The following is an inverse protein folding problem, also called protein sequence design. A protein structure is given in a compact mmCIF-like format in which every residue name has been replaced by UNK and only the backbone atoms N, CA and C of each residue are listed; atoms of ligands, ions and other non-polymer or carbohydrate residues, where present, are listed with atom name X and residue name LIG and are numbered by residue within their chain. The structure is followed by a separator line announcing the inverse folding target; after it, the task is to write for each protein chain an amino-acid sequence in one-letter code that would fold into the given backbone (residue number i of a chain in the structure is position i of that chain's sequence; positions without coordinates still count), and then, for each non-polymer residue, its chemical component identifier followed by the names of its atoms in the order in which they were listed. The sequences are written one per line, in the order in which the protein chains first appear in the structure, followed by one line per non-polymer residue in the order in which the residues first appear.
data_IF_970489051729
#
_entry.id   IF_970489051729
#
_cell.length_a   1.000
_cell.length_b   1.000
_cell.length_c   1.000
_cell.angle_alpha   90.00
_cell.angle_beta   90.00
_cell.angle_gamma   90.00
#
_symmetry.space_group_name_H-M   'P 1'
#
loop_
_entity.id
_entity.type
_entity.pdbx_description
1 polymer ?
#
# COMPACT_ATOMS: atom_id res chain seq x y z
N UNK A 1 -17.44 3.90 -2.51
CA UNK A 1 -18.15 2.92 -1.89
C UNK A 1 -17.18 2.48 -0.88
N UNK A 2 -17.81 2.19 0.43
CA UNK A 2 -16.82 1.38 1.58
C UNK A 2 -17.53 -0.11 1.31
N UNK A 3 -16.59 -0.96 1.48
CA UNK A 3 -17.60 -2.59 1.81
C UNK A 3 -17.13 -3.35 3.10
N UNK A 4 -17.86 -4.23 3.60
CA UNK A 4 -17.57 -4.74 5.08
C UNK A 4 -16.97 -5.93 4.63
N UNK A 5 -15.35 -5.98 5.73
CA UNK A 5 -14.43 -7.48 5.75
C UNK A 5 -15.23 -7.78 6.89
N UNK A 6 -14.34 -8.65 7.30
CA UNK A 6 -14.27 -9.86 8.55
C UNK A 6 -12.66 -9.82 8.94
N UNK A 7 -12.42 -9.10 9.62
CA UNK A 7 -11.07 -9.64 10.27
C UNK A 7 -11.07 -10.39 11.47
N UNK A 8 -10.24 -10.91 12.13
CA UNK A 8 -9.60 -11.36 13.30
C UNK A 8 -8.57 -10.66 13.51
N UNK A 9 -8.57 -9.72 14.79
CA UNK A 9 -7.29 -8.80 15.69
C UNK A 9 -7.32 -10.04 17.24
N UNK A 10 -6.20 -9.65 17.42
CA UNK A 10 -5.57 -10.00 18.99
C UNK A 10 -6.64 -9.29 20.03
N UNK A 11 -6.72 -9.70 20.75
CA UNK A 11 -7.48 -9.42 21.96
C UNK A 11 -7.06 -8.40 22.83
N UNK A 12 -5.92 -7.83 22.79
CA UNK A 12 -5.23 -7.04 24.06
C UNK A 12 -4.81 -5.76 22.39
N UNK A 13 -4.93 -5.91 21.16
CA UNK A 13 -4.55 -4.85 20.19
C UNK A 13 -5.97 -4.33 20.03
N UNK A 14 -7.25 -5.29 19.89
CA UNK A 14 -8.27 -4.80 19.92
C UNK A 14 -8.62 -3.46 21.31
N UNK A 15 -8.53 -4.31 22.43
CA UNK A 15 -8.87 -3.40 23.55
C UNK A 15 -7.81 -2.29 23.61
N UNK A 16 -6.85 -1.88 22.53
CA UNK A 16 -6.17 -0.80 22.65
C UNK A 16 -6.71 0.06 21.42
N UNK A 17 -7.12 -0.50 20.21
CA UNK A 17 -7.72 0.10 19.53
C UNK A 17 -9.19 0.56 19.87
N UNK A 18 -9.71 0.02 21.03
CA UNK A 18 -11.34 0.48 21.83
C UNK A 18 -11.06 1.63 22.23
N UNK A 19 -10.03 1.40 23.29
CA UNK A 19 -9.55 2.86 24.23
C UNK A 19 -8.88 4.00 23.35
N UNK A 20 -8.16 3.42 22.37
CA UNK A 20 -8.03 5.10 21.11
C UNK A 20 -8.91 5.83 20.65
N UNK A 21 -10.25 4.31 20.07
CA UNK A 21 -11.14 5.01 19.60
C UNK A 21 -12.16 5.94 20.45
N UNK A 22 -12.72 5.64 21.87
CA UNK A 22 -13.13 6.01 22.75
C UNK A 22 -12.17 7.40 22.83
N UNK A 23 -11.20 7.68 23.38
CA UNK A 23 -10.51 8.99 23.58
C UNK A 23 -10.34 9.97 22.33
N UNK A 24 -10.25 9.40 20.89
CA UNK A 24 -10.26 10.16 20.39
C UNK A 24 -11.54 10.86 19.41
N UNK A 25 -12.67 10.36 20.10
CA UNK A 25 -14.31 10.45 19.60
C UNK A 25 -14.20 9.68 18.72
N UNK A 26 -13.59 8.68 17.80
CA UNK A 26 -13.65 7.80 15.99
C UNK A 26 -14.52 6.69 16.09
N UNK A 27 -14.85 6.03 15.49
CA UNK A 27 -14.81 4.84 15.39
C UNK A 27 -13.81 3.27 14.79
N UNK A 28 -13.89 2.32 15.83
CA UNK A 28 -12.85 1.63 15.60
C UNK A 28 -12.62 1.61 13.90
N UNK A 29 -13.52 1.67 13.04
CA UNK A 29 -13.51 1.71 11.59
C UNK A 29 -12.36 2.76 10.87
N UNK A 30 -12.97 3.81 11.39
CA UNK A 30 -11.93 4.88 11.09
C UNK A 30 -10.40 4.93 11.26
N UNK A 31 -10.34 4.73 12.69
CA UNK A 31 -8.83 4.10 12.76
C UNK A 31 -8.25 2.98 12.08
N UNK A 32 -8.75 2.00 11.99
CA UNK A 32 -8.56 0.78 10.93
C UNK A 32 -8.30 1.43 9.35
N UNK A 33 -9.17 2.35 9.02
CA UNK A 33 -8.83 2.60 7.70
C UNK A 33 -7.76 3.17 7.69
N UNK A 34 -7.58 3.84 8.67
CA UNK A 34 -6.13 4.88 8.51
C UNK A 34 -4.79 4.55 9.09
N UNK A 35 -4.97 3.36 9.68
CA UNK A 35 -3.78 2.40 9.83
C UNK A 35 -3.55 1.41 9.01
N UNK A 36 -4.45 1.04 8.26
CA UNK A 36 -4.37 0.04 6.79
C UNK A 36 -3.53 1.17 5.89
N UNK A 37 -3.83 2.37 5.51
CA UNK A 37 -3.65 3.59 4.26
C UNK A 37 -2.08 4.11 4.57
N UNK A 38 -2.16 4.36 6.02
CA UNK A 38 -0.72 4.66 6.95
C UNK A 38 0.34 3.27 6.57
N UNK A 39 0.14 2.38 6.36
CA UNK A 39 1.23 1.16 6.21
C UNK A 39 1.29 0.96 4.64
N UNK A 40 0.37 1.34 3.82
CA UNK A 40 0.51 1.32 2.45
C UNK A 40 1.61 2.24 1.85
N UNK A 41 1.88 3.34 2.53
CA UNK A 41 3.26 3.81 2.39
C UNK A 41 4.54 3.23 2.68
N UNK A 42 4.58 2.56 3.96
CA UNK A 42 5.72 1.58 4.25
C UNK A 42 5.75 0.46 3.11
N UNK A 43 4.69 -0.08 2.38
CA UNK A 43 4.42 -1.29 1.46
C UNK A 43 5.02 -0.49 -0.01
N UNK A 44 4.51 0.68 -0.09
CA UNK A 44 5.47 1.18 -1.04
C UNK A 44 6.38 0.86 -1.58
N UNK A 45 7.38 1.83 -0.43
CA UNK A 45 8.73 1.67 -0.37
C UNK A 45 9.52 0.38 -0.62
N UNK A 46 8.76 -0.84 0.09
CA UNK A 46 9.16 -1.83 0.22
C UNK A 46 9.18 -2.43 -1.29
N UNK A 47 8.13 -2.25 -1.80
CA UNK A 47 8.03 -2.61 -3.43
C UNK A 47 8.89 -1.88 -4.04
N UNK A 48 8.95 -1.35 -4.25
CA UNK A 48 10.26 -0.01 -4.41
C UNK A 48 11.47 -0.50 -4.79
N UNK A 49 11.86 -0.56 -3.40
CA UNK A 49 13.05 -0.98 -3.31
C UNK A 49 13.17 -2.60 -4.21
N UNK A 50 12.52 -3.62 -3.89
CA UNK A 50 12.35 -4.82 -4.57
C UNK A 50 13.08 -4.29 -6.16
N UNK A 51 11.65 -3.72 -6.56
CA UNK A 51 11.73 -3.59 -8.37
C UNK A 51 13.33 -3.00 -8.32
N UNK A 52 13.79 -2.28 -7.63
CA UNK A 52 15.42 -1.52 -7.45
C UNK A 52 16.28 -2.80 -7.38
N UNK A 53 16.20 -3.52 -7.24
CA UNK A 53 16.84 -4.97 -7.19
C UNK A 53 16.39 -5.77 -7.90
N UNK A 54 15.44 -6.04 -8.38
CA UNK A 54 14.92 -7.13 -9.96
C UNK A 54 15.45 -6.08 -11.04
N UNK A 55 15.77 -4.81 -11.09
CA UNK A 55 16.63 -4.46 -12.03
C UNK A 55 17.96 -4.52 -12.25
N UNK A 56 18.43 -4.24 -10.93
CA UNK A 56 20.37 -4.33 -10.53
C UNK A 56 20.25 -6.17 -10.62
N UNK A 57 19.56 -6.67 -10.68
CA UNK A 57 20.05 -8.41 -10.90
C UNK A 57 19.43 -8.64 -11.91
N UNK A 58 19.23 -8.10 -13.07
CA UNK A 58 18.77 -7.93 -14.45
C UNK A 58 17.52 -9.26 -15.36
N UNK A 59 16.32 -9.28 -13.73
CA UNK A 59 15.13 -9.68 -13.87
C UNK A 59 14.40 -8.80 -14.52
N UNK A 60 14.47 -7.50 -14.50
CA UNK A 60 13.13 -6.68 -14.99
C UNK A 60 14.57 -5.77 -15.56
N UNK A 61 14.05 -5.12 -16.76
CA UNK A 61 14.77 -4.26 -17.86
C UNK A 61 14.21 -2.73 -17.65
N UNK A 62 14.86 -2.01 -17.80
CA UNK A 62 14.58 -0.57 -17.96
C UNK A 62 14.21 -0.76 -19.74
N UNK A 63 13.04 0.18 -19.93
CA UNK A 63 12.69 0.31 -20.98
C UNK A 63 12.59 2.16 -21.52
N UNK A 64 13.54 2.45 -22.74
CA UNK A 64 13.21 3.90 -22.74
C UNK A 64 11.43 4.55 -22.94
N UNK A 65 11.44 5.90 -23.05
CA UNK A 65 10.38 6.36 -23.35
C UNK A 65 10.24 6.15 -24.91
N UNK A 66 11.15 6.56 -25.57
CA UNK A 66 11.47 6.08 -26.90
C UNK A 66 10.78 4.71 -27.60
N UNK A 67 11.44 3.92 -26.89
CA UNK A 67 11.19 2.56 -26.89
C UNK A 67 9.37 1.64 -26.84
N UNK A 68 9.30 2.56 -25.66
CA UNK A 68 7.66 2.75 -25.00
C UNK A 68 6.73 3.04 -26.25
N UNK A 69 6.86 4.02 -26.53
CA UNK A 69 6.00 5.35 -27.77
C UNK A 69 6.04 4.09 -29.40
N UNK A 70 7.69 3.45 -29.91
CA UNK A 70 7.75 2.51 -31.03
C UNK A 70 7.12 1.59 -30.74
N UNK A 71 7.19 0.63 -29.50
CA UNK A 71 6.21 -0.19 -29.26
C UNK A 71 5.02 -0.24 -29.30
N UNK A 72 4.23 0.54 -29.19
CA UNK A 72 2.74 1.37 -28.93
C UNK A 72 2.21 1.98 -30.31
N UNK A 73 3.19 2.28 -30.90
CA UNK A 73 3.16 2.57 -32.16
C UNK A 73 2.35 4.16 -32.21
N UNK A 74 2.81 4.96 -31.41
CA UNK A 74 2.89 6.38 -31.20
C UNK A 74 4.22 7.03 -32.06
N UNK A 75 3.80 8.01 -33.03
CA UNK A 75 4.91 8.83 -33.62
C UNK A 75 5.42 10.32 -32.54
N UNK A 76 6.03 10.21 -31.96
CA UNK A 76 6.72 11.52 -31.13
C UNK A 76 8.18 12.48 -31.63
#
# INVERSE_FOLDING_TARGET
MKKAINIRLDEALLAELDACASELDRTRTYLIEKAISSYFDTLDEMISDKRIDDIKSGKEKLISLEEVFKQAGIDV
#
